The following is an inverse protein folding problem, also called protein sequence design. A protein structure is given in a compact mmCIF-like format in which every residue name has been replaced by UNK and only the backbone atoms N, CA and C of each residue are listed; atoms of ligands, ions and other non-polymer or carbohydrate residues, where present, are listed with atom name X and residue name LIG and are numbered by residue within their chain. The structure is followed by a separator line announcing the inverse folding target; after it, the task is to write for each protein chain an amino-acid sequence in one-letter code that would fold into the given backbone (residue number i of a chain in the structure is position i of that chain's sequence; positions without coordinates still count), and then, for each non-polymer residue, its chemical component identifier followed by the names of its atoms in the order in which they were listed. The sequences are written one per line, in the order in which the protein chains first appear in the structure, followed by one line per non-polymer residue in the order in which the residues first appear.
data_IF_634808132745
#
_entry.id   IF_634808132745
#
_cell.length_a   1.000
_cell.length_b   1.000
_cell.length_c   1.000
_cell.angle_alpha   90.00
_cell.angle_beta   90.00
_cell.angle_gamma   90.00
#
_symmetry.space_group_name_H-M   'P 1'
#
loop_
_entity.id
_entity.type
_entity.pdbx_description
1 polymer ?
#
# COMPACT_ATOMS: atom_id res chain seq x y z
N UNK A 1 35.69 67.87 -59.19
CA UNK A 1 35.48 66.67 -59.11
C UNK A 1 35.19 66.31 -57.64
N UNK A 2 33.94 66.21 -57.36
CA UNK A 2 33.41 66.36 -55.79
C UNK A 2 32.83 64.95 -55.54
N UNK A 3 33.66 64.26 -54.41
CA UNK A 3 33.28 63.05 -53.82
C UNK A 3 32.38 62.78 -52.82
N UNK A 4 31.08 62.91 -52.87
CA UNK A 4 30.22 62.60 -52.04
C UNK A 4 30.21 61.52 -50.82
N UNK A 5 31.11 61.23 -49.61
CA UNK A 5 30.87 60.11 -48.80
C UNK A 5 29.39 60.14 -47.85
N UNK A 6 28.30 59.33 -48.14
CA UNK A 6 27.11 59.29 -47.29
C UNK A 6 27.65 58.33 -46.23
N UNK A 7 27.25 58.72 -44.44
CA UNK A 7 27.25 58.03 -43.61
C UNK A 7 26.32 56.64 -43.37
N UNK A 8 27.21 55.33 -43.15
CA UNK A 8 26.55 54.47 -43.03
C UNK A 8 26.20 54.03 -41.58
N UNK A 9 24.73 54.16 -41.05
CA UNK A 9 23.71 54.13 -40.62
C UNK A 9 23.61 53.04 -39.59
N UNK A 10 24.65 52.01 -38.82
CA UNK A 10 24.52 51.22 -37.83
C UNK A 10 23.03 51.18 -36.86
N UNK A 11 22.15 50.28 -37.62
CA UNK A 11 21.20 50.27 -36.85
C UNK A 11 21.26 48.82 -35.54
N UNK A 12 21.84 49.05 -34.82
CA UNK A 12 22.05 48.06 -33.50
C UNK A 12 20.45 47.58 -33.39
N UNK A 13 19.86 46.22 -33.35
CA UNK A 13 18.64 45.31 -32.97
C UNK A 13 18.93 44.93 -32.19
N UNK A 14 18.43 45.92 -30.98
CA UNK A 14 18.09 45.06 -29.70
C UNK A 14 17.66 43.57 -29.45
N UNK A 15 17.81 42.15 -29.31
CA UNK A 15 16.92 41.39 -29.91
C UNK A 15 17.04 41.36 -27.81
N UNK A 16 15.51 41.33 -27.48
CA UNK A 16 14.92 41.11 -26.08
C UNK A 16 15.20 39.89 -25.80
N UNK A 17 15.95 39.43 -25.23
CA UNK A 17 16.33 38.04 -24.32
C UNK A 17 14.82 38.06 -23.70
N UNK A 18 13.24 37.60 -24.14
CA UNK A 18 12.34 37.24 -23.06
C UNK A 18 12.94 36.00 -22.65
N UNK A 19 13.34 36.32 -20.89
CA UNK A 19 13.06 34.97 -20.07
C UNK A 19 12.46 34.68 -20.06
N UNK A 20 11.93 32.98 -20.59
CA UNK A 20 10.84 32.27 -19.78
C UNK A 20 10.76 32.48 -18.66
N UNK A 21 10.10 32.68 -17.92
CA UNK A 21 9.98 32.03 -16.67
C UNK A 21 10.44 30.71 -16.52
N UNK A 22 11.45 30.46 -15.86
CA UNK A 22 12.04 28.64 -15.36
C UNK A 22 10.77 28.08 -14.92
N UNK A 23 10.86 26.99 -15.53
CA UNK A 23 10.05 25.69 -14.92
C UNK A 23 10.96 25.77 -13.43
N UNK A 24 10.53 26.05 -13.09
CA UNK A 24 10.56 25.76 -11.37
C UNK A 24 10.34 23.94 -10.88
N UNK A 25 12.07 23.25 -10.56
CA UNK A 25 12.13 21.60 -11.21
C UNK A 25 11.10 20.98 -10.26
N UNK A 26 10.60 20.25 -10.55
CA UNK A 26 9.13 19.16 -9.87
C UNK A 26 10.32 18.54 -8.33
N UNK A 27 9.44 18.83 -7.46
CA UNK A 27 9.80 18.55 -6.16
C UNK A 27 9.72 16.59 -5.97
N UNK A 28 10.77 16.04 -6.07
CA UNK A 28 11.60 14.89 -5.73
C UNK A 28 10.35 14.47 -4.51
N UNK A 29 9.49 13.08 -4.77
CA UNK A 29 8.71 12.13 -3.67
C UNK A 29 9.48 10.92 -4.01
N UNK A 30 10.14 10.35 -3.02
CA UNK A 30 10.39 9.37 -3.08
C UNK A 30 9.48 8.04 -2.30
N UNK A 31 8.88 7.37 -3.34
CA UNK A 31 7.53 6.50 -2.82
C UNK A 31 7.97 4.86 -2.14
N UNK A 32 7.77 4.82 -1.02
CA UNK A 32 7.72 3.24 -0.65
C UNK A 32 6.56 2.56 -0.89
N UNK A 33 6.76 1.45 -1.83
CA UNK A 33 5.64 0.61 -2.52
C UNK A 33 5.88 -0.91 -2.35
N UNK A 34 4.51 -1.63 -2.50
CA UNK A 34 4.59 -3.22 -2.24
C UNK A 34 3.98 -3.53 -3.60
N UNK A 35 4.44 -4.70 -4.08
CA UNK A 35 3.48 -5.74 -5.46
C UNK A 35 2.51 -6.38 -5.17
N UNK A 36 0.99 -5.60 -5.03
CA UNK A 36 0.02 -5.99 -4.94
C UNK A 36 -1.21 -5.41 -6.16
N UNK A 37 -2.15 -5.95 -6.73
CA UNK A 37 -2.72 -5.53 -7.19
C UNK A 37 -3.49 -3.93 -6.66
N UNK A 38 -3.58 -4.72 -5.48
CA UNK A 38 -4.61 -3.24 -4.53
C UNK A 38 -4.05 -1.93 -4.74
N UNK A 39 -2.51 -2.13 -4.64
CA UNK A 39 -1.65 -0.89 -4.48
C UNK A 39 -1.26 -0.30 -5.53
N UNK A 40 -2.33 -0.95 -6.72
CA UNK A 40 -1.79 0.04 -8.06
C UNK A 40 -2.16 1.87 -8.18
N UNK A 41 -3.39 2.33 -7.44
CA UNK A 41 -2.97 3.50 -7.39
C UNK A 41 -2.36 4.51 -7.17
N UNK A 42 -1.59 3.76 -5.39
CA UNK A 42 -0.77 4.71 -5.24
C UNK A 42 0.22 4.45 -6.28
N UNK A 43 0.85 3.27 -7.12
CA UNK A 43 2.13 3.12 -7.53
C UNK A 43 1.49 4.36 -9.18
N UNK A 44 0.20 4.37 -9.80
CA UNK A 44 0.03 5.38 -10.34
C UNK A 44 0.35 6.74 -10.08
N UNK A 45 0.35 7.26 -9.18
CA UNK A 45 0.72 8.47 -8.85
C UNK A 45 2.03 8.93 -9.49
N UNK A 46 3.04 7.76 -9.93
CA UNK A 46 4.35 8.21 -10.45
C UNK A 46 3.99 8.77 -11.90
N UNK A 47 2.90 8.60 -12.72
CA UNK A 47 2.90 8.63 -13.52
C UNK A 47 2.05 10.07 -14.11
N UNK A 48 1.11 10.41 -12.63
CA UNK A 48 0.44 11.91 -12.92
C UNK A 48 1.09 12.80 -12.38
N UNK A 49 2.53 12.25 -11.46
CA UNK A 49 3.04 13.12 -10.51
C UNK A 49 3.49 14.89 -11.45
N UNK A 50 3.96 14.29 -12.69
CA UNK A 50 3.73 15.54 -13.40
C UNK A 50 3.65 16.58 -13.44
N UNK A 51 1.95 15.95 -13.80
CA UNK A 51 0.74 17.23 -13.83
C UNK A 51 0.58 18.00 -12.17
N UNK A 52 1.04 17.95 -11.49
CA UNK A 52 1.30 18.14 -9.70
C UNK A 52 2.45 18.78 -9.74
N UNK A 53 3.78 19.06 -10.46
CA UNK A 53 4.82 19.44 -10.18
C UNK A 53 5.74 18.38 -9.28
N UNK A 54 5.22 17.04 -9.34
CA UNK A 54 6.25 15.98 -8.70
C UNK A 54 6.88 15.43 -9.82
N UNK A 55 7.89 14.77 -8.67
CA UNK A 55 9.18 13.86 -9.60
C UNK A 55 8.76 12.58 -8.67
N UNK A 56 7.68 11.72 -8.94
CA UNK A 56 7.92 10.78 -7.81
C UNK A 56 8.44 9.46 -7.96
N UNK A 57 9.37 9.07 -7.26
CA UNK A 57 10.46 7.50 -7.75
C UNK A 57 9.87 7.04 -6.77
N UNK A 58 9.45 6.04 -7.28
CA UNK A 58 9.09 4.39 -6.65
C UNK A 58 9.87 3.70 -6.30
N UNK A 59 10.25 3.19 -5.11
CA UNK A 59 10.86 1.67 -5.13
C UNK A 59 9.81 1.01 -4.25
N UNK A 60 10.09 -0.51 -4.69
CA UNK A 60 9.59 -1.91 -4.08
C UNK A 60 10.00 -2.58 -3.20
N UNK A 61 9.36 -2.65 -2.33
CA UNK A 61 9.75 -3.49 -1.34
C UNK A 61 9.63 -4.93 -1.17
N UNK A 62 10.02 -6.25 -0.59
CA UNK A 62 9.74 -7.05 -0.61
C UNK A 62 8.46 -7.22 0.59
N UNK A 63 8.46 -6.80 1.77
CA UNK A 63 7.54 -6.35 2.78
C UNK A 63 7.18 -5.27 3.20
N UNK A 64 6.01 -5.05 4.06
CA UNK A 64 5.92 -3.88 4.53
C UNK A 64 6.81 -3.02 5.89
N UNK A 65 7.08 -3.89 6.51
CA UNK A 65 8.34 -3.47 7.87
C UNK A 65 9.56 -3.31 7.06
N UNK A 66 9.69 -3.66 6.21
CA UNK A 66 11.26 -3.62 5.40
C UNK A 66 11.33 -2.17 5.16
N UNK A 67 9.96 -0.91 4.71
CA UNK A 67 9.96 0.22 4.42
C UNK A 67 10.24 0.62 5.64
N UNK A 68 9.96 0.59 7.15
CA UNK A 68 10.09 1.62 7.94
C UNK A 68 11.55 2.29 8.14
N UNK A 69 12.63 1.24 8.20
CA UNK A 69 14.04 1.79 8.12
C UNK A 69 14.35 2.40 7.22
N UNK A 70 14.07 2.46 5.83
CA UNK A 70 13.73 3.29 5.08
C UNK A 70 13.12 4.64 5.22
N UNK A 71 12.25 4.88 6.01
CA UNK A 71 11.38 6.37 6.30
C UNK A 71 12.51 6.90 7.29
N UNK A 72 13.00 5.79 8.64
CA UNK A 72 13.69 6.89 9.35
C UNK A 72 15.08 7.19 9.10
N UNK A 73 15.83 6.37 7.61
CA UNK A 73 17.21 6.87 7.44
C UNK A 73 16.89 8.04 6.08
N UNK A 74 15.37 8.40 5.96
CA UNK A 74 15.18 9.52 4.92
C UNK A 74 15.52 9.33 3.44
N UNK A 75 15.13 8.19 2.90
CA UNK A 75 15.26 7.27 1.92
C UNK A 75 14.07 7.24 1.11
N UNK A 76 13.31 7.16 1.80
CA UNK A 76 11.24 7.12 1.46
C UNK A 76 10.37 8.36 2.45
N UNK A 77 9.95 9.15 1.37
CA UNK A 77 9.19 10.08 2.19
C UNK A 77 7.66 10.05 2.16
N UNK A 78 7.10 8.72 1.15
CA UNK A 78 5.91 8.46 0.91
C UNK A 78 5.81 7.22 1.02
N UNK A 79 4.83 6.23 1.66
CA UNK A 79 4.47 5.03 1.36
C UNK A 79 3.28 4.24 1.11
N UNK A 80 3.24 3.53 0.22
CA UNK A 80 1.81 2.19 0.46
C UNK A 80 2.19 1.81 1.54
N UNK A 81 1.24 1.90 2.85
CA UNK A 81 1.84 0.47 3.89
C UNK A 81 0.41 -0.07 4.07
N UNK A 82 0.98 -1.82 4.77
CA UNK A 82 -0.17 -2.20 5.64
C UNK A 82 -0.53 -1.15 6.88
N UNK A 83 -1.71 -1.53 7.52
CA UNK A 83 -1.82 -0.47 8.62
C UNK A 83 -1.37 -1.12 9.54
N UNK A 84 -1.45 -2.49 10.02
CA UNK A 84 -0.29 -2.78 11.04
C UNK A 84 0.96 -2.82 10.53
N UNK A 85 1.92 -2.73 9.80
CA UNK A 85 2.85 -2.21 9.64
C UNK A 85 3.26 -1.08 10.09
N UNK A 86 2.42 0.21 9.57
CA UNK A 86 2.70 1.54 9.76
C UNK A 86 2.56 1.98 11.33
N UNK A 87 1.36 1.26 11.68
CA UNK A 87 1.31 1.05 13.69
C UNK A 87 2.65 0.76 14.24
N UNK A 88 3.24 -0.54 13.94
CA UNK A 88 4.22 -0.92 14.32
C UNK A 88 5.88 0.18 14.06
N UNK A 89 5.59 0.88 13.07
CA UNK A 89 6.64 1.60 12.66
C UNK A 89 6.35 3.15 13.52
N UNK A 90 4.99 3.62 13.79
CA UNK A 90 4.82 4.59 14.70
C UNK A 90 5.27 4.21 15.89
N UNK A 91 4.87 2.96 16.40
CA UNK A 91 4.96 2.44 18.09
C UNK A 91 6.39 2.37 18.16
N UNK A 92 7.69 2.22 17.16
CA UNK A 92 9.05 2.39 17.32
C UNK A 92 9.65 3.76 17.50
N UNK A 93 8.77 4.51 17.24
CA UNK A 93 9.17 5.95 16.76
C UNK A 93 9.79 6.37 15.52
N UNK A 94 8.97 5.82 14.49
CA UNK A 94 8.84 5.99 13.03
C UNK A 94 8.12 7.59 13.08
N UNK A 95 8.62 8.88 12.58
CA UNK A 95 8.45 9.79 12.14
C UNK A 95 7.30 9.94 11.17
N UNK A 96 6.28 9.15 11.11
CA UNK A 96 5.41 9.13 10.26
C UNK A 96 3.77 9.72 10.62
N UNK A 97 3.23 10.07 9.66
CA UNK A 97 1.29 10.52 9.60
C UNK A 97 0.92 9.20 8.71
N UNK A 98 -0.47 8.64 9.31
CA UNK A 98 -1.24 8.34 8.40
C UNK A 98 -2.12 9.02 7.92
N UNK A 99 -2.18 9.09 6.23
CA UNK A 99 -2.78 10.48 5.42
C UNK A 99 -3.84 10.25 5.14
N UNK A 100 -4.28 9.08 4.71
CA UNK A 100 -5.93 8.70 3.64
C UNK A 100 -5.36 6.84 4.00
N UNK A 101 -6.29 6.43 3.95
CA UNK A 101 -6.70 4.95 3.43
C UNK A 101 -6.83 4.75 1.91
N UNK A 102 -6.01 3.78 1.24
CA UNK A 102 -5.79 3.93 -0.32
C UNK A 102 -6.16 1.89 -0.92
N UNK A 103 -6.83 1.03 0.20
CA UNK A 103 -7.21 0.09 -0.38
C UNK A 103 -8.22 -0.23 1.04
N UNK A 104 -9.30 -1.63 0.77
CA UNK A 104 -10.11 -2.15 1.62
C UNK A 104 -9.67 -3.72 1.41
N UNK A 105 -9.39 -4.67 2.02
CA UNK A 105 -9.50 -6.15 1.70
C UNK A 105 -8.71 -6.87 1.38
N UNK A 106 -8.11 -7.92 0.28
CA UNK A 106 -7.48 -8.24 -0.25
C UNK A 106 -6.27 -9.44 0.48
N UNK A 107 -7.12 -9.88 1.63
CA UNK A 107 -6.72 -10.98 2.52
C UNK A 107 -7.72 -11.95 1.92
N UNK A 108 -7.38 -13.33 1.77
CA UNK A 108 -7.85 -14.82 2.21
C UNK A 108 -7.17 -15.82 3.21
N UNK A 109 -8.08 -16.72 3.81
CA UNK A 109 -7.24 -17.97 4.19
C UNK A 109 -7.53 -19.15 3.17
N UNK A 110 -6.51 -19.48 2.75
CA UNK A 110 -6.20 -20.83 1.97
C UNK A 110 -5.86 -21.80 2.01
N UNK A 111 -6.76 -22.84 2.21
CA UNK A 111 -6.17 -24.31 2.56
C UNK A 111 -5.89 -25.15 1.45
N UNK A 112 -4.73 -26.07 1.26
CA UNK A 112 -4.29 -26.73 0.85
C UNK A 112 -5.74 -27.34 0.14
N UNK A 113 -5.88 -27.82 -1.37
CA UNK A 113 -7.50 -28.92 -1.74
C UNK A 113 -6.98 -29.90 -1.68
N UNK A 114 -5.99 -30.52 -1.58
CA UNK A 114 -6.15 -32.11 -1.45
C UNK A 114 -6.89 -32.20 0.26
N UNK A 115 -6.85 -31.38 1.36
CA UNK A 115 -7.24 -31.67 2.57
C UNK A 115 -8.63 -31.05 3.16
N UNK A 116 -9.45 -30.16 1.88
CA UNK A 116 -10.50 -30.46 2.18
C UNK A 116 -10.78 -29.24 3.28
N UNK A 117 -9.83 -28.05 3.73
CA UNK A 117 -10.69 -27.51 5.16
C UNK A 117 -11.64 -26.83 4.14
N UNK A 118 -12.79 -26.64 5.16
CA UNK A 118 -14.08 -25.29 5.09
C UNK A 118 -14.33 -25.11 5.90
N UNK A 119 -13.26 -24.48 7.06
CA UNK A 119 -13.80 -23.66 7.60
C UNK A 119 -12.56 -23.38 8.53
N UNK A 120 -12.65 -22.34 9.46
CA UNK A 120 -11.21 -21.77 10.45
C UNK A 120 -10.85 -23.38 11.46
N UNK A 121 -12.23 -23.61 12.05
CA UNK A 121 -12.19 -24.80 13.43
C UNK A 121 -11.11 -25.60 12.48
N UNK A 122 -10.78 -26.06 11.36
CA UNK A 122 -10.35 -27.11 10.27
C UNK A 122 -9.03 -26.90 10.40
N UNK A 123 -8.48 -25.39 10.91
CA UNK A 123 -7.08 -25.27 11.10
C UNK A 123 -6.42 -25.86 12.16
N UNK A 124 -7.69 -26.70 13.31
CA UNK A 124 -6.69 -27.10 14.05
C UNK A 124 -5.48 -28.36 14.22
N UNK A 125 -4.84 -28.66 14.17
CA UNK A 125 -3.41 -29.23 14.59
C UNK A 125 -2.82 -28.97 13.03
N UNK A 126 -3.23 -27.83 12.46
CA UNK A 126 -2.24 -27.49 11.11
C UNK A 126 -1.46 -26.42 11.01
N UNK A 127 -0.24 -26.56 10.07
CA UNK A 127 0.84 -25.60 10.13
C UNK A 127 0.18 -24.40 9.27
N UNK A 128 -0.11 -23.30 9.24
CA UNK A 128 -0.32 -22.44 8.69
C UNK A 128 0.86 -21.17 8.71
N UNK A 129 0.97 -20.90 7.24
CA UNK A 129 1.60 -20.01 6.49
C UNK A 129 1.24 -18.46 6.76
N UNK A 130 2.03 -17.55 6.95
CA UNK A 130 2.19 -16.17 7.06
C UNK A 130 3.32 -15.47 6.97
N UNK A 131 3.24 -13.90 6.54
CA UNK A 131 4.49 -13.03 6.68
C UNK A 131 4.28 -12.05 7.71
N UNK A 132 5.18 -12.04 8.41
CA UNK A 132 5.19 -11.31 9.66
C UNK A 132 4.81 -9.55 9.32
N UNK A 133 4.36 -9.04 10.26
CA UNK A 133 4.32 -7.58 10.21
C UNK A 133 3.09 -6.66 9.08
N UNK A 134 2.26 -7.91 8.39
CA UNK A 134 1.29 -7.70 7.09
C UNK A 134 -0.15 -7.99 7.77
N UNK A 135 -1.37 -6.65 7.57
CA UNK A 135 -2.42 -7.19 7.43
C UNK A 135 -3.07 -8.42 7.69
N UNK A 136 -2.28 -9.86 7.07
CA UNK A 136 -2.81 -11.02 7.29
C UNK A 136 -2.42 -11.46 8.27
N UNK A 137 -1.06 -11.76 9.19
CA UNK A 137 -1.14 -12.39 10.71
C UNK A 137 -2.19 -11.51 11.58
N UNK A 138 -2.46 -10.14 11.17
CA UNK A 138 -3.59 -9.60 12.31
C UNK A 138 -5.17 -10.57 11.76
N UNK A 139 -4.95 -9.97 10.67
CA UNK A 139 -6.87 -11.37 9.93
C UNK A 139 -6.52 -12.51 10.76
N UNK A 140 -5.42 -13.53 10.76
CA UNK A 140 -5.61 -14.24 10.86
C UNK A 140 -5.63 -15.19 12.58
N UNK A 141 -5.09 -13.88 13.35
CA UNK A 141 -5.37 -14.41 14.51
C UNK A 141 -6.21 -14.04 14.66
N UNK A 142 -7.23 -12.60 14.46
CA UNK A 142 -8.54 -12.62 14.58
C UNK A 142 -9.23 -13.30 14.65
N UNK A 143 -9.50 -14.36 13.27
CA UNK A 143 -9.93 -15.32 13.57
C UNK A 143 -9.55 -16.72 13.57
N UNK A 144 -8.89 -16.65 13.95
CA UNK A 144 -8.43 -18.17 15.11
C UNK A 144 -8.56 -17.80 16.16
N UNK A 145 -8.68 -16.93 17.23
CA UNK A 145 -9.19 -16.13 18.35
C UNK A 145 -10.69 -16.37 18.06
N UNK A 146 -11.53 -15.92 17.20
CA UNK A 146 -13.00 -16.05 17.15
C UNK A 146 -13.24 -17.44 16.90
N UNK A 147 -12.77 -18.27 16.71
CA UNK A 147 -12.74 -20.09 16.78
C UNK A 147 -12.64 -20.32 17.66
N UNK A 148 -11.85 -19.87 18.94
CA UNK A 148 -11.33 -20.66 20.05
C UNK A 148 -10.26 -21.54 19.37
N UNK A 149 -9.23 -20.71 18.41
CA UNK A 149 -8.44 -21.13 18.39
C UNK A 149 -7.19 -21.07 18.99
N UNK A 150 -5.74 -21.45 19.73
CA UNK A 150 -4.61 -21.09 19.87
C UNK A 150 -3.78 -21.52 19.37
N UNK A 151 -2.56 -19.90 18.95
CA UNK A 151 -0.97 -20.35 18.02
C UNK A 151 -0.30 -19.94 18.61
N UNK A 152 0.66 -20.42 17.82
CA UNK A 152 2.29 -20.06 18.07
C UNK A 152 3.43 -20.70 16.98
N UNK A 153 4.18 -20.02 16.73
CA UNK A 153 5.74 -20.26 16.22
C UNK A 153 5.97 -21.66 16.75
N UNK A 154 5.75 -21.68 17.89
CA UNK A 154 6.43 -23.03 18.64
C UNK A 154 5.27 -24.29 18.79
N UNK A 155 6.24 -25.10 18.81
CA UNK A 155 4.44 -26.57 18.93
C UNK A 155 3.64 -26.38 20.25
N UNK A 156 3.00 -26.88 20.49
CA UNK A 156 1.94 -27.00 21.59
C UNK A 156 0.87 -26.32 21.58
N UNK A 157 0.81 -25.69 20.65
CA UNK A 157 -0.98 -24.78 20.17
C UNK A 157 -1.65 -25.33 19.34
N UNK A 158 -2.92 -25.40 19.36
CA UNK A 158 -3.54 -26.04 18.29
C UNK A 158 -3.53 -25.44 17.03
N UNK A 159 -2.80 -24.62 16.82
CA UNK A 159 -2.39 -23.48 15.03
C UNK A 159 -0.92 -23.13 15.26
N UNK A 160 -0.14 -24.26 14.66
CA UNK A 160 1.65 -23.70 14.02
C UNK A 160 1.19 -23.12 13.11
N UNK A 161 2.00 -21.73 13.38
CA UNK A 161 2.24 -20.73 12.63
C UNK A 161 3.74 -20.64 11.97
N UNK A 162 3.62 -20.64 10.53
CA UNK A 162 5.18 -20.46 10.30
C UNK A 162 5.26 -19.27 8.84
N UNK A 163 6.32 -18.45 9.87
CA UNK A 163 6.48 -17.28 9.30
C UNK A 163 7.67 -16.90 7.70
N UNK A 164 6.80 -17.16 6.79
CA UNK A 164 7.50 -16.92 5.46
C UNK A 164 7.46 -15.81 4.86
N UNK A 165 8.29 -15.37 3.40
CA UNK A 165 7.98 -14.42 2.95
C UNK A 165 6.74 -14.61 1.54
N UNK A 166 5.87 -13.24 1.69
CA UNK A 166 4.58 -13.25 0.82
C UNK A 166 5.25 -14.02 -0.61
N UNK A 167 6.21 -14.00 -1.07
CA UNK A 167 6.67 -14.81 -2.49
C UNK A 167 6.96 -16.20 -2.30
N UNK A 168 6.99 -17.01 -0.63
CA UNK A 168 7.22 -18.37 -0.07
C UNK A 168 5.78 -18.69 0.05
N UNK A 169 5.48 -18.22 -0.06
CA UNK A 169 3.90 -18.99 1.24
C UNK A 169 2.92 -20.17 -0.22
N UNK A 170 2.62 -19.21 -1.62
CA UNK A 170 2.08 -20.39 -2.22
C UNK A 170 3.26 -21.75 -2.97
N UNK A 171 4.28 -21.48 -3.11
CA UNK A 171 5.34 -22.65 -3.10
C UNK A 171 5.43 -23.40 -1.70
N UNK A 172 5.49 -22.93 -0.52
CA UNK A 172 5.38 -23.63 0.33
C UNK A 172 3.94 -24.47 0.64
N UNK A 173 2.71 -23.91 0.39
CA UNK A 173 1.49 -24.46 0.25
C UNK A 173 1.46 -25.67 -1.04
N UNK A 174 1.84 -25.24 -1.83
CA UNK A 174 1.75 -26.36 -3.33
C UNK A 174 3.27 -27.60 -2.39
N UNK A 175 3.84 -27.15 -2.35
CA UNK A 175 4.70 -28.13 -1.54
C UNK A 175 4.77 -29.21 -0.36
N UNK A 176 3.36 -28.96 0.51
CA UNK A 176 3.11 -29.40 1.83
C UNK A 176 3.72 -29.23 2.28
N UNK A 177 4.60 -28.17 2.66
CA UNK A 177 5.30 -27.36 4.03
C UNK A 177 4.78 -27.37 4.43
N UNK A 178 3.24 -26.55 4.35
CA UNK A 178 2.57 -26.33 5.27
C UNK A 178 1.01 -26.60 4.31
N UNK A 179 -0.33 -26.01 5.76
CA UNK A 179 -1.22 -27.17 5.19
C UNK A 179 -2.56 -26.11 4.65
N UNK A 180 -2.42 -24.37 5.04
CA UNK A 180 -2.50 -23.42 5.02
C UNK A 180 -2.12 -22.21 4.77
N UNK A 181 -2.38 -20.97 4.13
CA UNK A 181 -1.66 -19.77 4.56
C UNK A 181 -2.85 -18.70 4.39
N UNK A 182 -2.58 -18.02 5.12
CA UNK A 182 -3.07 -16.37 5.23
C UNK A 182 -2.24 -14.95 4.06
N UNK A 183 -3.03 -14.82 2.82
CA UNK A 183 -2.08 -14.65 1.69
C UNK A 183 -3.13 -13.38 1.53
N UNK A 184 -2.16 -12.34 0.39
CA UNK A 184 -3.13 -11.09 -0.11
C UNK A 184 -3.35 -11.72 -1.53
N UNK A 185 -3.55 -10.57 -2.24
CA UNK A 185 -3.91 -10.50 -3.71
C UNK A 185 -3.50 -10.15 -4.53
N UNK A 186 -2.34 -10.56 -5.52
CA UNK A 186 -3.29 -11.86 -6.03
C UNK A 186 -2.82 -13.01 -6.00
N UNK A 187 -1.89 -13.22 -4.78
CA UNK A 187 -1.43 -14.10 -4.72
C UNK A 187 -2.21 -15.95 -3.84
N UNK A 188 -3.08 -15.09 -3.41
CA UNK A 188 -4.48 -15.91 -2.77
C UNK A 188 -5.00 -16.44 -3.82
N UNK A 189 -5.44 -15.83 -4.68
CA UNK A 189 -6.24 -16.52 -6.46
C UNK A 189 -5.27 -16.97 -6.80
N UNK A 190 -3.95 -16.55 -7.18
CA UNK A 190 -3.24 -17.34 -7.57
C UNK A 190 -3.06 -19.36 -7.29
N UNK A 191 -2.83 -18.92 -6.20
CA UNK A 191 -3.52 -20.34 -5.60
C UNK A 191 -4.19 -21.33 -5.53
N UNK A 192 -5.38 -20.72 -5.60
CA UNK A 192 -7.25 -21.12 -5.76
C UNK A 192 -7.33 -21.79 -7.35
N UNK A 193 -6.67 -20.68 -8.24
CA UNK A 193 -7.28 -20.95 -9.97
C UNK A 193 -5.75 -22.04 -10.23
N UNK A 194 -4.71 -21.77 -9.78
CA UNK A 194 -3.72 -22.81 -9.93
C UNK A 194 -4.21 -24.60 -9.38
N UNK A 195 -5.04 -24.31 -8.69
CA UNK A 195 -5.78 -25.70 -8.34
C UNK A 195 -5.29 -26.22 -6.76
N UNK A 196 -3.78 -25.88 -6.56
CA UNK A 196 -3.21 -26.51 -5.24
C UNK A 196 -3.64 -25.81 -3.81
N UNK A 197 -4.51 -24.96 -4.25
CA UNK A 197 -5.30 -23.83 -2.97
C UNK A 197 -7.00 -23.87 -2.75
N UNK A 198 -7.79 -24.09 -1.63
CA UNK A 198 -9.15 -23.82 -1.71
C UNK A 198 -9.58 -22.76 -0.51
N UNK A 199 -10.20 -21.90 -0.94
CA UNK A 199 -10.21 -21.02 0.09
C UNK A 199 -11.42 -21.31 1.07
N UNK A 200 -10.68 -20.80 2.64
CA UNK A 200 -11.15 -21.26 3.15
C UNK A 200 -12.61 -19.98 3.53
N UNK A 201 -11.97 -18.63 4.07
CA UNK A 201 -12.41 -17.94 4.52
C UNK A 201 -11.91 -16.59 3.52
N UNK A 202 -13.07 -15.57 3.87
CA UNK A 202 -12.20 -14.26 3.63
C UNK A 202 -12.22 -13.47 4.97
N UNK A 203 -11.36 -12.97 5.68
CA UNK A 203 -11.24 -12.98 7.04
C UNK A 203 -11.33 -11.91 7.96
N UNK A 204 -13.43 -11.42 7.52
CA UNK A 204 -13.40 -9.80 7.47
C UNK A 204 -14.36 -9.73 8.61
N UNK A 205 -15.36 -11.15 9.08
CA UNK A 205 -15.64 -11.31 9.91
C UNK A 205 -15.47 -11.19 11.48
N UNK A 206 -15.06 -10.15 11.50
CA UNK A 206 -13.93 -9.93 12.76
C UNK A 206 -14.38 -8.05 13.37
N UNK A 207 -14.17 -7.70 14.55
CA UNK A 207 -13.64 -6.37 14.68
C UNK A 207 -12.98 -5.22 13.55
N UNK A 208 -11.84 -6.18 13.00
CA UNK A 208 -11.20 -5.55 12.01
C UNK A 208 -11.89 -5.12 10.89
N UNK A 209 -12.92 -5.95 10.54
CA UNK A 209 -13.59 -5.83 9.15
C UNK A 209 -12.26 -5.94 8.29
N UNK A 210 -12.93 -5.33 6.75
CA UNK A 210 -11.85 -5.57 5.87
C UNK A 210 -10.63 -4.65 6.22
N UNK A 211 -9.36 -5.05 6.19
CA UNK A 211 -8.19 -4.40 6.78
C UNK A 211 -8.03 -3.51 5.72
N UNK A 212 -7.64 -2.03 6.05
CA UNK A 212 -7.40 -0.92 5.40
C UNK A 212 -5.71 -0.99 5.24
N UNK A 213 -5.68 -0.52 4.56
CA UNK A 213 -3.91 -0.37 3.52
C UNK A 213 -3.82 1.56 3.71
N UNK A 214 -2.78 1.96 4.13
CA UNK A 214 -2.71 3.39 4.29
C UNK A 214 -1.65 4.07 3.87
N UNK A 215 -1.80 4.92 3.32
CA UNK A 215 -1.09 5.90 2.88
C UNK A 215 0.01 6.62 3.66
N UNK A 216 0.87 6.48 3.98
CA UNK A 216 1.38 7.22 5.35
C UNK A 216 2.66 8.16 4.52
N UNK A 217 3.35 9.22 5.26
CA UNK A 217 3.79 10.48 5.17
C UNK A 217 4.34 10.91 6.10
N UNK A 218 5.86 11.21 5.60
CA UNK A 218 7.12 11.48 6.51
C UNK A 218 6.45 12.94 7.51
N UNK A 219 6.72 13.20 8.93
CA UNK A 219 6.16 14.27 9.28
C UNK A 219 6.76 15.45 8.96
N UNK A 220 8.33 15.17 8.21
CA UNK A 220 9.10 15.96 7.40
C UNK A 220 8.40 16.91 6.28
N UNK A 221 7.92 15.70 5.74
CA UNK A 221 7.27 16.78 4.47
C UNK A 221 5.59 16.91 4.77
N UNK A 222 5.06 16.48 5.90
CA UNK A 222 3.82 17.12 6.27
C UNK A 222 3.72 18.39 6.67
N UNK A 223 4.46 18.29 8.02
CA UNK A 223 4.99 19.96 8.61
C UNK A 223 6.02 20.82 7.78
N UNK A 224 6.74 20.25 7.45
CA UNK A 224 7.91 21.38 6.64
C UNK A 224 7.40 22.06 5.26
N UNK A 225 7.65 20.82 4.17
CA UNK A 225 6.85 20.93 3.14
C UNK A 225 4.80 20.90 2.92
N UNK A 226 4.31 21.61 3.49
CA UNK A 226 2.76 21.41 3.16
C UNK A 226 2.21 21.83 1.64
N UNK A 227 3.00 22.48 1.07
CA UNK A 227 2.27 22.51 -0.52
C UNK A 227 2.60 21.01 -1.21
N UNK A 228 3.94 20.58 -1.14
CA UNK A 228 4.38 19.23 -1.36
C UNK A 228 3.39 18.25 -1.08
N UNK A 229 3.23 18.26 0.51
CA UNK A 229 2.34 17.17 1.01
C UNK A 229 0.72 17.51 0.44
N UNK A 230 0.22 18.72 0.54
CA UNK A 230 -1.17 18.70 -0.62
C UNK A 230 -0.76 18.49 -1.86
N UNK A 231 -0.03 17.97 -2.41
CA UNK A 231 0.24 18.12 -4.12
C UNK A 231 0.40 16.68 -4.17
N UNK A 232 0.92 15.70 -3.16
CA UNK A 232 0.83 14.66 -3.29
C UNK A 232 -0.65 13.87 -2.79
N UNK A 233 -1.26 14.35 -1.82
CA UNK A 233 -2.41 13.66 -1.61
C UNK A 233 -3.30 14.01 -2.77
N UNK A 234 -3.42 15.65 -3.14
CA UNK A 234 -4.33 15.59 -4.98
C UNK A 234 -3.94 14.81 -5.80
N UNK A 235 -3.02 14.74 -5.86
CA UNK A 235 -2.13 13.38 -7.19
C UNK A 235 -2.72 11.90 -6.82
N UNK A 236 -2.62 11.90 -5.25
CA UNK A 236 -3.18 10.30 -4.69
C UNK A 236 -4.84 9.85 -5.14
N UNK A 237 -5.54 11.30 -4.73
CA UNK A 237 -6.79 11.33 -4.89
C UNK A 237 -7.22 11.11 -6.71
N UNK A 238 -6.57 11.93 -7.01
CA UNK A 238 -6.36 11.45 -9.05
C UNK A 238 -6.82 10.71 -9.62
N UNK A 239 -4.92 9.95 -9.23
CA UNK A 239 -4.82 8.35 -9.38
C UNK A 239 -5.75 7.43 -8.73
N UNK A 240 -6.75 7.50 -7.53
CA UNK A 240 -7.70 6.45 -7.16
C UNK A 240 -8.95 6.78 -7.64
N UNK A 241 -9.71 7.86 -7.87
CA UNK A 241 -10.84 8.59 -8.91
C UNK A 241 -10.23 8.04 -10.21
N UNK A 242 -9.25 7.93 -11.23
CA UNK A 242 -9.47 7.35 -12.45
C UNK A 242 -9.53 5.91 -12.29
N UNK A 243 -8.55 5.42 -11.09
CA UNK A 243 -9.05 3.39 -11.13
C UNK A 243 -10.39 3.21 -10.38
N UNK A 244 -10.78 3.98 -9.43
CA UNK A 244 -12.56 3.74 -9.86
C UNK A 244 -13.67 3.75 -10.58
N UNK A 245 -13.15 5.07 -11.73
CA UNK A 245 -14.22 5.50 -12.75
C UNK A 245 -13.42 4.84 -14.42
N UNK A 246 -12.42 4.60 -14.22
CA UNK A 246 -11.85 3.63 -15.29
C UNK A 246 -10.93 2.25 -15.00
N UNK A 247 -12.01 1.05 -14.56
CA UNK A 247 -11.33 -0.06 -14.35
C UNK A 247 -10.44 -0.57 -14.90
N UNK A 248 -10.62 -0.59 -16.58
CA UNK A 248 -9.95 -1.15 -17.72
C UNK A 248 -8.37 -0.26 -17.53
N UNK A 249 -8.31 1.05 -17.46
CA UNK A 249 -7.04 1.56 -17.06
C UNK A 249 -6.38 1.03 -16.34
N UNK A 250 -6.87 1.02 -14.81
CA UNK A 250 -6.52 0.17 -13.09
C UNK A 250 -6.10 -1.00 -13.87
N UNK A 251 -6.80 -1.81 -14.28
CA UNK A 251 -6.26 -3.16 -14.80
C UNK A 251 -5.26 -3.47 -15.61
N UNK A 252 -5.18 -2.30 -16.73
CA UNK A 252 -3.82 -2.55 -17.75
C UNK A 252 -2.53 -1.88 -17.07
N UNK A 253 -2.70 -0.92 -16.07
CA UNK A 253 -1.74 -0.61 -15.29
C UNK A 253 -1.00 -1.37 -14.58
N UNK A 254 -2.11 -2.48 -13.71
CA UNK A 254 -1.35 -3.02 -12.76
C UNK A 254 -0.69 -4.59 -13.61
N UNK A 255 -1.53 -4.84 -13.98
CA UNK A 255 -1.10 -6.09 -15.00
C UNK A 255 0.86 -5.51 -15.75
N UNK A 256 0.39 -4.51 -16.39
CA UNK A 256 1.86 -3.95 -17.77
C UNK A 256 2.80 -3.30 -16.94
N UNK A 257 2.51 -2.25 -16.11
CA UNK A 257 3.59 -1.69 -15.18
C UNK A 257 4.06 -2.12 -13.68
N UNK A 258 3.14 -2.78 -13.31
CA UNK A 258 3.40 -2.91 -12.13
C UNK A 258 3.40 -4.37 -11.79
N UNK A 259 2.83 -5.30 -12.49
CA UNK A 259 3.08 -6.74 -12.91
C UNK A 259 4.15 -7.35 -13.54
N UNK A 260 4.19 -6.57 -14.71
CA UNK A 260 5.33 -6.84 -16.09
C UNK A 260 4.77 -8.09 -16.91
N UNK A 261 3.20 -7.66 -17.18
CA UNK A 261 2.72 -8.73 -17.71
C UNK A 261 2.16 -9.96 -17.14
N UNK A 262 3.36 -10.73 -15.70
CA UNK A 262 2.51 -11.50 -15.15
C UNK A 262 1.48 -12.15 -14.69
N UNK A 263 0.68 -10.89 -14.56
CA UNK A 263 -0.58 -11.21 -13.93
C UNK A 263 -1.85 -11.12 -15.00
N UNK A 264 -2.63 -12.52 -15.18
CA UNK A 264 -3.50 -12.58 -16.00
C UNK A 264 -4.85 -11.20 -16.02
N UNK A 265 -5.22 -11.24 -17.24
CA UNK A 265 -6.77 -10.53 -16.35
C UNK A 265 -7.40 -10.67 -15.64
N UNK A 266 -7.80 -12.32 -15.84
CA UNK A 266 -8.61 -12.97 -14.99
C UNK A 266 -8.60 -13.17 -13.20
N UNK A 267 -7.18 -13.20 -13.02
CA UNK A 267 -6.11 -13.00 -11.72
C UNK A 267 -6.29 -11.97 -10.98
N UNK A 268 -6.04 -10.73 -12.26
CA UNK A 268 -6.45 -9.27 -11.57
C UNK A 268 -8.13 -9.03 -11.24
N UNK A 269 -8.95 -9.90 -12.22
CA UNK A 269 -10.21 -9.22 -12.02
C UNK A 269 -10.85 -10.12 -10.34
N UNK A 270 -10.49 -10.99 -10.65
CA UNK A 270 -10.75 -12.15 -9.44
C UNK A 270 -10.04 -11.46 -7.74
N UNK A 271 -8.62 -10.95 -8.44
CA UNK A 271 -7.73 -10.50 -6.89
C UNK A 271 -8.67 -8.77 -6.69
N UNK A 272 -9.72 -8.55 -7.39
CA UNK A 272 -9.96 -6.89 -7.18
C UNK A 272 -11.59 -7.22 -6.74
N UNK A 273 -12.44 -8.80 -6.97
CA UNK A 273 -13.33 -8.72 -6.74
C UNK A 273 -13.27 -9.04 -4.71
N UNK A 274 -12.07 -9.44 -4.29
CA UNK A 274 -11.45 -9.54 -2.80
C UNK A 274 -11.12 -8.25 -1.95
N UNK A 275 -10.55 -6.93 -3.22
CA UNK A 275 -9.89 -5.98 -2.42
C UNK A 275 -10.41 -4.95 -3.38
N UNK A 276 -10.34 -3.90 -2.77
CA UNK A 276 -11.14 -2.41 -3.46
C UNK A 276 -10.43 -0.96 -3.03
N UNK A 277 -10.33 -0.31 -4.03
CA UNK A 277 -9.45 1.04 -4.05
C UNK A 277 -10.18 1.91 -3.09
N UNK A 278 -9.91 2.82 -2.67
CA UNK A 278 -10.52 3.89 -1.70
C UNK A 278 -9.71 5.08 -1.03
N UNK A 279 -10.46 6.18 -0.32
CA UNK A 279 -10.12 7.03 0.03
C UNK A 279 -9.95 6.76 2.06
N UNK A 280 -10.87 6.34 2.13
CA UNK A 280 -11.64 5.97 3.70
C UNK A 280 -10.10 5.75 4.62
N UNK A 281 -10.05 6.24 5.36
CA UNK A 281 -9.40 6.00 6.58
C UNK A 281 -10.67 6.86 7.93
N UNK A 282 -10.45 6.16 9.31
CA UNK A 282 -10.59 6.37 10.23
C UNK A 282 -10.30 6.18 11.27
N UNK A 283 -10.21 7.67 12.64
CA UNK A 283 -9.22 7.30 13.67
C UNK A 283 -10.27 6.32 13.84
N UNK A 284 -11.27 5.93 14.19
CA UNK A 284 -11.60 4.46 15.12
C UNK A 284 -11.35 3.43 14.44
N UNK A 285 -11.01 2.97 13.36
CA UNK A 285 -10.07 1.80 12.84
C UNK A 285 -9.27 1.96 12.71
N UNK A 286 -8.22 2.78 12.89
CA UNK A 286 -6.87 2.32 13.45
C UNK A 286 -6.20 2.18 14.88
N UNK A 287 -7.42 3.20 15.48
CA UNK A 287 -7.60 2.50 17.24
C UNK A 287 -7.83 1.22 17.15
N UNK A 288 -8.79 0.73 16.37
CA UNK A 288 -9.28 -0.66 17.24
C UNK A 288 -8.24 -1.56 16.62
N UNK A 289 -7.83 -1.56 15.09
CA UNK A 289 -6.58 -2.44 14.50
C UNK A 289 -5.27 -2.41 15.97
N UNK A 290 -4.94 -0.72 16.06
CA UNK A 290 -3.82 -0.97 17.62
C UNK A 290 -4.14 -1.50 18.39
N UNK A 291 -5.11 -1.87 19.37
CA UNK A 291 -5.83 -3.07 19.97
C UNK A 291 -5.73 -4.13 19.94
N UNK A 292 -6.32 -4.34 18.93
CA UNK A 292 -6.68 -5.64 18.64
C UNK A 292 -4.54 -6.50 18.19
N UNK A 293 -3.71 -5.51 17.08
CA UNK A 293 -2.76 -5.97 17.08
C UNK A 293 -1.33 -6.39 19.02
N UNK A 294 -2.08 -5.17 19.68
CA UNK A 294 -1.26 -5.37 21.27
C UNK A 294 -2.37 -6.41 21.52
N UNK A 295 -3.79 -7.02 21.59
CA UNK A 295 -4.40 -7.92 21.93
C UNK A 295 -3.52 -9.42 21.46
N UNK A 296 -3.35 -9.31 20.14
CA UNK A 296 -2.83 -10.36 20.32
C UNK A 296 -1.29 -10.68 19.81
N UNK A 297 -0.85 -9.58 20.31
CA UNK A 297 0.98 -10.02 19.89
C UNK A 297 1.41 -9.80 18.94
N UNK A 298 0.53 -9.00 17.56
CA UNK A 298 1.15 -8.57 16.59
C UNK A 298 1.92 -7.43 16.64
N UNK A 299 3.22 -7.42 15.88
CA UNK A 299 3.79 -5.93 15.67
C UNK A 299 5.26 -6.28 16.87
N UNK A 300 4.28 -6.84 18.18
CA UNK A 300 5.35 -6.59 19.58
C UNK A 300 5.51 -5.26 19.66
N UNK A 301 4.34 -4.75 19.88
CA UNK A 301 3.90 -3.17 20.30
C UNK A 301 4.70 -2.98 21.71
N UNK A 302 5.67 -2.42 22.06
CA UNK A 302 5.79 -1.94 23.02
C UNK A 302 5.46 -0.57 23.78
N UNK A 303 4.79 0.03 22.90
CA UNK A 303 3.90 1.15 23.16
C UNK A 303 2.90 0.92 22.19
N UNK A 304 1.67 1.79 22.55
CA UNK A 304 0.38 1.93 21.78
C UNK A 304 0.31 3.25 21.29
N UNK A 305 0.56 3.48 20.59
CA UNK A 305 0.53 5.07 19.60
C UNK A 305 -1.13 5.27 19.92
N UNK A 306 -1.45 6.42 20.45
CA UNK A 306 -3.02 6.97 19.99
C UNK A 306 -3.13 7.32 18.61
N UNK A 307 -4.45 6.36 17.96
CA UNK A 307 -4.81 7.35 16.83
C UNK A 307 -4.38 9.09 16.36
N UNK A 308 -5.60 9.22 17.52
CA UNK A 308 -5.42 10.74 17.17
C UNK A 308 -4.04 11.43 17.23
N UNK A 309 -2.91 11.09 17.32
CA UNK A 309 -1.54 11.62 17.17
C UNK A 309 -1.13 11.72 16.48
N UNK A 310 -1.80 10.61 15.46
CA UNK A 310 -0.89 10.35 14.26
C UNK A 310 -1.45 10.30 12.81
N UNK A 311 -2.76 10.17 13.41
CA UNK A 311 -3.82 9.82 11.92
C UNK A 311 -3.82 11.77 11.86
N UNK A 312 -3.59 11.85 10.56
CA UNK A 312 -4.36 13.49 9.66
C UNK A 312 -4.73 12.85 8.40
N UNK A 313 -5.98 13.51 8.56
CA UNK A 313 -7.38 13.38 7.29
C UNK A 313 -7.15 14.83 6.89
N UNK A 314 -7.06 15.85 7.53
CA UNK A 314 -6.98 17.11 7.08
C UNK A 314 -6.76 17.62 5.38
N UNK A 315 -5.30 17.19 4.85
CA UNK A 315 -5.12 17.43 3.90
C UNK A 315 -5.84 16.66 2.90
N UNK A 316 -6.09 15.10 3.06
CA UNK A 316 -7.22 14.06 2.57
C UNK A 316 -8.46 14.95 1.92
N UNK A 317 -9.06 15.77 3.11
CA UNK A 317 -10.31 16.19 2.78
C UNK A 317 -10.39 17.55 1.66
N UNK A 318 -8.73 18.87 1.95
CA UNK A 318 -8.76 19.24 1.14
C UNK A 318 -8.59 18.81 -0.79
N UNK A 319 -7.42 17.63 -0.61
CA UNK A 319 -7.62 16.98 -1.79
C UNK A 319 -8.97 16.55 -2.20
N UNK A 320 -9.50 15.42 -1.52
CA UNK A 320 -10.92 15.49 -2.49
C UNK A 320 -11.61 16.36 -2.74
N UNK A 321 -11.55 17.62 -2.24
CA UNK A 321 -12.62 18.67 -2.74
C UNK A 321 -11.67 19.22 -3.94
N UNK A 322 -10.50 19.47 -4.12
CA UNK A 322 -10.02 19.96 -5.32
C UNK A 322 -10.28 19.34 -6.12
N UNK A 323 -10.27 17.74 -6.50
CA UNK A 323 -9.89 16.69 -7.14
C UNK A 323 -12.06 16.70 -7.67
N UNK A 324 -12.81 17.17 -6.65
CA UNK A 324 -14.08 17.21 -7.32
C UNK A 324 -14.20 15.84 -6.29
N UNK A 325 -13.76 14.86 -5.86
CA UNK A 325 -14.56 13.56 -4.64
C UNK A 325 -15.07 14.14 -3.68
N UNK A 326 -16.74 13.74 -3.36
CA UNK A 326 -17.20 13.81 -2.18
C UNK A 326 -17.82 12.68 -1.71
#
# INVERSE_FOLDING_TARGET
MNICTLPLACILTVLGITTVPGQNKPDLVRLGNLKFAHYGAVSYMKELGPKYGLEIKEQIFPKGIDIIPAIISGNIDVSASALDAAIAGRAQGAPIYAVAGFSKGGVRIVGRSDLNLKSVADLKGKRVGVARGGAQELCLFAELAKNNLTWSDQAGKDVRIFYLAYADLNQALQQKQIDAICQSEPQSTQAIDAGFGLEIIKPYDTPIGKPIRVLVMTEKIYKEKPGVAERVLECFVEATKKFLAEPETAQKYVRMSLFGNSLSAKDYQDAMENAEFTYDLTIEHVQITTDLMKKYGVGRLTNTPSADDWVKLDLLAKAKEKVGVH
#
